data_IF_716880220079
#
_entry.id   IF_716880220079
#
_cell.length_a   1.000
_cell.length_b   1.000
_cell.length_c   1.000
_cell.angle_alpha   90.00
_cell.angle_beta   90.00
_cell.angle_gamma   90.00
#
_symmetry.space_group_name_H-M   'P 1'
#
loop_
_entity.id
_entity.type
_entity.pdbx_description
1 polymer ?
#
# COMPACT_ATOMS: atom_id res chain seq x y z
N UNK A 1 -9.96 -15.29 -30.63
CA UNK A 1 -8.79 -14.48 -29.35
C UNK A 1 -9.46 -13.44 -28.89
N UNK A 2 -10.09 -13.61 -27.60
CA UNK A 2 -10.09 -12.83 -26.80
C UNK A 2 -10.36 -13.02 -25.06
N UNK A 3 -9.25 -13.33 -24.58
CA UNK A 3 -8.93 -13.58 -23.42
C UNK A 3 -8.83 -11.79 -22.55
N UNK A 4 -9.67 -11.74 -21.51
CA UNK A 4 -9.76 -10.29 -21.04
C UNK A 4 -9.33 -10.42 -19.43
N UNK A 5 -8.09 -9.91 -19.65
CA UNK A 5 -7.45 -10.10 -18.10
C UNK A 5 -7.77 -8.52 -16.81
N UNK A 6 -8.18 -9.57 -15.99
CA UNK A 6 -8.80 -8.01 -15.05
C UNK A 6 -7.90 -7.84 -14.12
N UNK A 7 -7.21 -7.07 -13.45
CA UNK A 7 -6.96 -7.01 -12.65
C UNK A 7 -7.77 -6.91 -10.99
N UNK A 8 -7.53 -7.34 -9.64
CA UNK A 8 -8.06 -7.30 -8.45
C UNK A 8 -8.28 -5.98 -8.12
N UNK A 9 -7.39 -5.06 -7.47
CA UNK A 9 -7.96 -4.61 -6.66
C UNK A 9 -8.00 -2.97 -7.58
N UNK A 10 -9.59 -2.65 -6.80
CA UNK A 10 -9.97 -1.49 -7.82
C UNK A 10 -10.64 -1.72 -8.98
N UNK A 11 -10.65 -2.60 -9.53
CA UNK A 11 -11.31 -3.45 -10.60
C UNK A 11 -12.57 -4.32 -10.16
N UNK A 12 -12.40 -5.04 -9.50
CA UNK A 12 -13.53 -6.32 -9.00
C UNK A 12 -14.10 -6.35 -7.56
N UNK A 13 -12.68 -5.73 -6.42
CA UNK A 13 -12.72 -5.75 -5.18
C UNK A 13 -12.68 -4.19 -5.06
N UNK A 14 -13.37 -3.71 -3.80
CA UNK A 14 -13.19 -2.21 -2.95
C UNK A 14 -12.00 -2.44 -2.16
N UNK A 15 -11.26 -2.79 -2.60
CA UNK A 15 -10.00 -3.00 -1.12
C UNK A 15 -8.82 -2.06 -1.42
N UNK A 16 -9.03 -1.53 -1.90
CA UNK A 16 -8.20 0.35 -2.44
C UNK A 16 -8.39 0.88 -1.17
N UNK A 17 -9.70 1.39 -0.26
CA UNK A 17 -9.94 2.08 1.17
C UNK A 17 -8.74 1.35 2.20
N UNK A 18 -8.69 0.03 2.25
CA UNK A 18 -8.20 -0.48 2.80
C UNK A 18 -6.58 -0.77 3.21
N UNK A 19 -6.02 -0.81 1.74
CA UNK A 19 -4.89 -0.53 1.07
C UNK A 19 -3.83 0.83 1.21
N UNK A 20 -5.10 2.01 1.38
CA UNK A 20 -4.62 2.89 1.19
C UNK A 20 -4.54 3.87 3.07
N UNK A 21 -5.55 2.78 3.81
CA UNK A 21 -5.06 3.05 5.43
C UNK A 21 -4.18 2.34 5.69
N UNK A 22 -3.17 1.34 5.50
CA UNK A 22 -2.29 0.42 5.77
C UNK A 22 -1.19 1.17 5.14
N UNK A 23 -1.23 1.41 3.87
CA UNK A 23 -0.01 2.32 3.83
C UNK A 23 0.25 4.24 4.36
N UNK A 24 -0.72 4.29 4.66
CA UNK A 24 -0.58 5.93 5.44
C UNK A 24 -0.18 5.78 7.21
N UNK A 25 -1.06 4.57 7.51
CA UNK A 25 -0.28 4.31 8.84
C UNK A 25 1.50 4.16 8.63
N UNK A 26 1.46 3.18 7.53
CA UNK A 26 2.99 2.83 8.19
C UNK A 26 3.99 4.16 7.44
N UNK A 27 3.36 5.16 6.47
CA UNK A 27 4.58 6.38 6.37
C UNK A 27 4.01 7.47 7.63
N UNK A 28 2.95 7.58 8.25
CA UNK A 28 3.14 8.09 9.70
C UNK A 28 3.98 7.67 10.73
N UNK A 29 3.94 6.59 10.92
CA UNK A 29 4.55 5.71 12.17
C UNK A 29 6.17 5.67 11.41
N UNK A 30 6.36 5.69 10.47
CA UNK A 30 8.26 5.09 10.46
C UNK A 30 8.55 6.36 9.63
N UNK A 31 7.58 7.78 8.97
CA UNK A 31 8.54 8.37 8.33
C UNK A 31 8.01 10.10 8.78
N UNK A 32 6.92 9.66 9.66
CA UNK A 32 6.01 10.79 10.51
C UNK A 32 4.91 11.76 9.19
N UNK A 33 5.24 10.90 7.83
CA UNK A 33 4.76 11.17 6.68
C UNK A 33 3.06 11.55 6.62
N UNK A 34 2.19 12.41 6.56
CA UNK A 34 1.00 12.13 5.99
C UNK A 34 0.68 11.86 4.22
N UNK A 35 0.57 11.00 3.69
CA UNK A 35 0.08 10.77 2.47
C UNK A 35 -1.12 10.94 1.88
N UNK A 36 -1.45 11.13 1.14
CA UNK A 36 -2.78 10.92 0.41
C UNK A 36 -3.08 10.12 -0.48
N UNK A 37 -4.08 8.84 -0.83
CA UNK A 37 -4.58 8.36 -1.77
C UNK A 37 -4.32 8.40 -3.12
N UNK A 38 -4.04 9.65 -3.47
CA UNK A 38 -3.28 9.92 -4.58
C UNK A 38 -2.10 10.32 -5.06
N UNK A 39 -1.25 10.24 -3.75
CA UNK A 39 0.09 10.37 -3.44
C UNK A 39 0.19 8.32 -3.37
N UNK A 40 -0.32 7.63 -2.73
CA UNK A 40 0.06 6.29 -2.98
C UNK A 40 -0.67 5.63 -4.13
N UNK A 41 -1.31 5.78 -4.89
CA UNK A 41 -1.81 5.94 -6.14
C UNK A 41 -0.32 5.57 -7.12
N UNK A 42 0.16 6.56 -6.85
CA UNK A 42 0.88 7.30 -7.67
C UNK A 42 2.48 6.65 -7.74
N UNK A 43 2.54 5.94 -6.78
CA UNK A 43 3.82 5.11 -5.77
C UNK A 43 3.38 3.37 -6.69
N UNK A 44 2.05 3.44 -7.17
CA UNK A 44 1.86 1.71 -7.67
C UNK A 44 2.35 1.22 -8.67
N UNK A 45 2.61 -0.01 -8.82
CA UNK A 45 2.95 -0.71 -10.01
C UNK A 45 4.08 -1.66 -9.25
N UNK A 46 5.27 -0.92 -8.37
CA UNK A 46 5.53 -2.75 -7.11
C UNK A 46 4.74 -3.65 -6.72
N UNK A 47 4.79 -4.49 -6.07
CA UNK A 47 3.71 -5.02 -4.93
C UNK A 47 4.20 -3.96 -3.70
N UNK A 48 3.58 -4.33 -2.65
CA UNK A 48 3.12 -3.39 -1.01
C UNK A 48 4.67 -2.93 -0.91
N UNK A 49 5.19 -4.42 -0.21
CA UNK A 49 6.32 -4.43 0.03
C UNK A 49 7.60 -4.27 -0.63
N UNK A 50 7.12 -3.53 -2.04
CA UNK A 50 8.18 -3.29 -3.26
C UNK A 50 8.20 -1.53 -2.80
N UNK A 51 6.56 -0.47 -2.99
CA UNK A 51 6.03 0.40 -2.37
C UNK A 51 6.61 0.85 -0.67
N UNK A 52 6.68 -0.20 -0.08
CA UNK A 52 7.64 0.44 1.24
C UNK A 52 9.03 0.45 1.20
N UNK A 53 9.70 -0.27 0.47
CA UNK A 53 10.65 -0.33 0.31
C UNK A 53 11.69 0.64 -0.53
N UNK A 54 10.75 1.25 -1.57
CA UNK A 54 11.42 2.56 -2.48
C UNK A 54 11.08 3.32 -2.29
N UNK A 55 9.72 3.99 -1.19
CA UNK A 55 9.42 5.33 -0.52
C UNK A 55 9.87 5.51 0.57
N UNK A 56 9.49 4.25 1.77
CA UNK A 56 10.12 4.69 3.16
C UNK A 56 11.71 5.19 3.27
N UNK A 57 11.60 6.43 3.74
CA UNK A 57 13.22 6.89 4.44
C UNK A 57 13.59 6.04 5.48
N UNK A 58 12.39 5.47 6.55
CA UNK A 58 13.41 4.70 7.35
C UNK A 58 13.37 3.37 7.10
N UNK A 59 14.53 2.61 7.60
CA UNK A 59 15.50 1.24 7.22
C UNK A 59 14.27 0.16 7.56
N UNK A 60 13.80 0.39 8.65
CA UNK A 60 13.18 -0.56 9.24
C UNK A 60 12.56 -1.58 8.42
N UNK A 61 12.01 -1.65 7.31
CA UNK A 61 11.45 -2.14 6.33
C UNK A 61 10.37 -3.38 6.56
N UNK A 62 11.04 -4.31 7.47
CA UNK A 62 10.15 -5.41 7.72
C UNK A 62 9.59 -5.36 8.97
N UNK A 63 9.40 -4.32 9.79
CA UNK A 63 8.66 -3.83 10.74
C UNK A 63 7.56 -2.76 9.66
N UNK A 64 7.77 -1.95 9.12
CA UNK A 64 6.79 -1.63 8.22
C UNK A 64 6.14 -2.60 7.67
N UNK A 65 6.39 -3.22 6.56
CA UNK A 65 5.57 -4.46 6.57
C UNK A 65 5.15 -5.47 7.05
N UNK A 66 5.27 -5.74 8.33
CA UNK A 66 4.71 -6.17 9.16
C UNK A 66 3.66 -5.56 9.87
N UNK A 67 3.60 -3.91 10.06
CA UNK A 67 2.40 -3.14 10.18
C UNK A 67 1.23 -3.01 9.31
N UNK A 68 2.02 -2.74 7.53
CA UNK A 68 1.12 -2.44 6.65
C UNK A 68 0.13 -3.60 6.70
N UNK A 69 0.72 -5.32 6.96
CA UNK A 69 -0.24 -6.14 7.01
C UNK A 69 -1.01 -6.46 8.15
N UNK A 70 -0.81 -5.75 9.50
CA UNK A 70 -1.67 -5.55 10.63
C UNK A 70 -2.79 -4.98 10.01
N UNK A 71 -2.47 -3.41 9.28
CA UNK A 71 -3.52 -2.17 8.94
C UNK A 71 -4.12 -2.88 8.34
N UNK A 72 -3.86 -3.79 6.78
CA UNK A 72 -4.59 -4.09 6.37
C UNK A 72 -5.68 -5.36 5.92
N UNK A 73 -5.41 -6.02 7.84
CA UNK A 73 -6.70 -7.35 8.42
C UNK A 73 -7.23 -6.75 9.33
N UNK A 74 -7.17 -5.62 9.66
CA UNK A 74 -8.29 -4.77 10.61
C UNK A 74 -9.89 -4.36 9.58
N UNK A 75 -9.56 -4.40 8.73
CA UNK A 75 -10.87 -4.03 7.45
C UNK A 75 -11.31 -5.09 6.74
#
# INVERSE_FOLDING_TARGET
MKAIIFDFDGTLADTLPVCFYAFQAVFKDFDNKEVTPDEIKAMFGPSETGIIRENLMDSNYDKAIELYYEKYSEK
#
